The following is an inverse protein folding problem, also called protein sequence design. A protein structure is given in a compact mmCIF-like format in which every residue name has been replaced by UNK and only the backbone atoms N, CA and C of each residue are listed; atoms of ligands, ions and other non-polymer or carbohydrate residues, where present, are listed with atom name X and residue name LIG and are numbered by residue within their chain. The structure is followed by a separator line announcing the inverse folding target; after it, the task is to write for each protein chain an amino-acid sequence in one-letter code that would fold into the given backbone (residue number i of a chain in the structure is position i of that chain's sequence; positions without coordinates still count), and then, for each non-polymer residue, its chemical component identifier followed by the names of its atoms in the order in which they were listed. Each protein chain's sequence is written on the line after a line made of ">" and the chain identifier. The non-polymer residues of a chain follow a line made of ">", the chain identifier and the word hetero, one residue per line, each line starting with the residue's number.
data_IF_719604299882
#
_entry.id   IF_719604299882
#
_cell.length_a   1.000
_cell.length_b   1.000
_cell.length_c   1.000
_cell.angle_alpha   90.00
_cell.angle_beta   90.00
_cell.angle_gamma   90.00
#
_symmetry.space_group_name_H-M   'P 1'
#
loop_
_entity.id
_entity.type
_entity.pdbx_description
1 polymer ?
#
# COMPACT_ATOMS: atom_id res chain seq x y z
N UNK A 1 -59.25 18.61 -5.72
CA UNK A 1 -58.50 19.98 -6.63
C UNK A 1 -58.73 21.49 -6.69
N UNK A 2 -57.25 22.09 -5.97
CA UNK A 2 -57.01 23.16 -6.38
C UNK A 2 -55.94 23.67 -7.01
N UNK A 3 -57.07 24.61 -8.40
CA UNK A 3 -56.40 24.78 -9.38
C UNK A 3 -55.58 26.07 -9.24
N UNK A 4 -54.39 26.17 -8.59
CA UNK A 4 -53.62 27.52 -8.58
C UNK A 4 -51.97 26.78 -8.30
N UNK A 5 -51.16 27.30 -9.33
CA UNK A 5 -49.90 27.43 -9.50
C UNK A 5 -49.12 26.74 -10.68
N UNK A 6 -49.38 27.84 -11.74
CA UNK A 6 -49.11 27.42 -13.53
C UNK A 6 -47.51 27.80 -13.88
N UNK A 7 -46.76 28.35 -12.72
CA UNK A 7 -45.63 28.90 -13.05
C UNK A 7 -44.50 29.16 -11.76
N UNK A 8 -44.07 27.63 -12.04
CA UNK A 8 -42.73 26.81 -11.07
C UNK A 8 -41.93 26.80 -12.09
N UNK A 9 -41.03 27.47 -12.15
CA UNK A 9 -39.90 26.93 -13.35
C UNK A 9 -39.25 25.61 -13.36
N UNK A 10 -38.76 24.84 -14.56
CA UNK A 10 -38.57 22.95 -14.63
C UNK A 10 -36.88 23.57 -13.97
N UNK A 11 -36.25 24.53 -13.30
CA UNK A 11 -35.64 23.98 -12.88
C UNK A 11 -34.55 23.65 -11.81
N UNK A 12 -35.87 23.09 -10.66
CA UNK A 12 -35.90 22.61 -9.69
C UNK A 12 -36.10 20.77 -9.87
N UNK A 13 -35.65 19.89 -11.10
CA UNK A 13 -35.75 18.49 -11.40
C UNK A 13 -34.49 17.63 -11.31
N UNK A 14 -33.10 18.94 -10.58
CA UNK A 14 -31.80 18.25 -9.96
C UNK A 14 -32.23 16.96 -9.19
N UNK A 15 -33.23 15.87 -9.56
CA UNK A 15 -32.80 15.03 -7.99
C UNK A 15 -31.37 14.31 -8.44
N UNK A 16 -30.47 14.92 -7.43
CA UNK A 16 -29.40 14.34 -7.10
C UNK A 16 -29.88 12.73 -6.46
N UNK A 17 -29.87 12.27 -7.77
CA UNK A 17 -29.85 10.57 -7.27
C UNK A 17 -28.23 10.37 -6.62
N UNK A 18 -28.40 10.56 -5.39
CA UNK A 18 -27.76 9.73 -4.22
C UNK A 18 -27.56 8.41 -4.54
N UNK A 19 -27.44 8.34 -6.15
CA UNK A 19 -26.51 6.56 -5.75
C UNK A 19 -25.30 5.97 -4.86
N UNK A 20 -24.94 7.12 -4.28
CA UNK A 20 -23.64 6.73 -3.59
C UNK A 20 -23.58 5.26 -2.83
N UNK A 21 -24.19 4.58 -2.88
CA UNK A 21 -24.32 3.75 -1.69
C UNK A 21 -24.03 1.86 -2.82
N UNK A 22 -24.14 1.65 -3.97
CA UNK A 22 -24.33 0.79 -5.34
C UNK A 22 -22.11 0.55 -5.44
N UNK A 23 -21.63 1.45 -5.47
CA UNK A 23 -20.47 1.71 -5.51
C UNK A 23 -19.53 0.91 -4.65
N UNK A 24 -19.78 1.45 -3.30
CA UNK A 24 -18.71 0.69 -2.60
C UNK A 24 -19.31 -0.71 -2.34
N UNK A 25 -20.23 -1.36 -2.39
CA UNK A 25 -20.73 -2.99 -2.64
C UNK A 25 -19.81 -3.86 -3.77
N UNK A 26 -19.80 -3.06 -4.89
CA UNK A 26 -19.29 -3.69 -6.58
C UNK A 26 -17.51 -3.68 -6.50
N UNK A 27 -17.26 -2.58 -5.89
CA UNK A 27 -15.50 -2.77 -5.97
C UNK A 27 -15.46 -3.64 -4.71
N UNK A 28 -16.20 -4.00 -3.66
CA UNK A 28 -15.39 -4.82 -2.80
C UNK A 28 -15.41 -6.46 -3.30
N UNK A 29 -16.92 -6.42 -3.86
CA UNK A 29 -17.02 -7.57 -4.71
C UNK A 29 -15.72 -7.97 -5.77
N UNK A 30 -15.74 -6.78 -6.27
CA UNK A 30 -14.50 -7.25 -7.55
C UNK A 30 -12.63 -7.55 -6.89
N UNK A 31 -12.74 -6.18 -5.96
CA UNK A 31 -11.18 -6.67 -5.26
C UNK A 31 -11.35 -8.05 -4.26
N UNK A 32 -12.06 -8.67 -3.98
CA UNK A 32 -12.02 -9.76 -3.60
C UNK A 32 -11.78 -10.93 -4.49
N UNK A 33 -12.73 -10.81 -5.19
CA UNK A 33 -12.59 -11.87 -6.37
C UNK A 33 -11.26 -11.96 -6.91
N UNK A 34 -10.35 -11.01 -7.51
CA UNK A 34 -9.32 -10.87 -7.89
C UNK A 34 -8.19 -10.88 -7.06
N UNK A 35 -8.38 -10.47 -5.62
CA UNK A 35 -7.48 -11.55 -4.64
C UNK A 35 -7.42 -12.65 -4.27
N UNK A 36 -8.38 -13.45 -5.06
CA UNK A 36 -8.94 -14.68 -4.36
C UNK A 36 -8.15 -15.45 -6.19
N UNK A 37 -7.91 -15.44 -7.00
CA UNK A 37 -7.41 -15.66 -8.49
C UNK A 37 -5.63 -15.34 -8.76
N UNK A 38 -5.67 -14.38 -7.36
CA UNK A 38 -3.72 -14.54 -7.28
C UNK A 38 -3.27 -15.60 -7.12
N UNK A 39 -1.90 -16.09 -7.78
CA UNK A 39 -0.87 -17.13 -7.79
C UNK A 39 -1.07 -16.76 -5.91
N UNK A 40 -0.99 -17.89 -4.70
CA UNK A 40 -0.75 -17.50 -3.51
C UNK A 40 1.25 -17.13 -2.88
N UNK A 41 1.75 -17.13 -3.76
CA UNK A 41 2.93 -16.31 -3.48
C UNK A 41 2.62 -14.74 -3.25
N UNK A 42 1.99 -14.59 -4.53
CA UNK A 42 1.29 -12.84 -5.08
C UNK A 42 0.81 -12.37 -3.82
N UNK A 43 -0.50 -13.56 -3.33
CA UNK A 43 -1.05 -13.29 -2.14
C UNK A 43 -0.44 -12.66 -0.40
N UNK A 44 0.84 -13.98 -0.78
CA UNK A 44 1.54 -13.44 0.41
C UNK A 44 2.38 -12.07 0.84
N UNK A 45 2.48 -11.91 -0.63
CA UNK A 45 3.76 -10.39 -0.68
C UNK A 45 2.20 -9.20 -0.63
N UNK A 46 1.42 -9.43 -0.91
CA UNK A 46 0.57 -8.15 -0.79
C UNK A 46 0.23 -8.55 0.36
N UNK A 47 -0.10 -9.22 1.48
CA UNK A 47 -0.48 -9.24 2.49
C UNK A 47 0.68 -8.59 3.34
N UNK A 48 1.48 -9.24 3.16
CA UNK A 48 3.38 -8.23 3.71
C UNK A 48 3.14 -6.87 3.44
N UNK A 49 2.87 -6.49 2.15
CA UNK A 49 3.04 -5.03 1.90
C UNK A 49 1.60 -4.27 2.53
N UNK A 50 0.48 -5.13 2.50
CA UNK A 50 -0.57 -4.07 3.56
C UNK A 50 -0.61 -4.05 4.78
N UNK A 51 0.25 -5.12 5.56
CA UNK A 51 0.48 -4.86 6.75
C UNK A 51 1.65 -3.59 7.19
N UNK A 52 2.37 -3.41 5.56
CA UNK A 52 3.67 -3.01 6.60
C UNK A 52 3.90 -1.64 7.33
N UNK A 53 3.14 -0.82 7.24
CA UNK A 53 2.64 0.60 7.86
C UNK A 53 2.56 0.15 9.29
N UNK A 54 1.78 -0.44 9.69
CA UNK A 54 1.59 -1.02 11.12
C UNK A 54 2.76 -1.66 11.68
N UNK A 55 3.49 -2.58 10.58
CA UNK A 55 4.56 -3.23 11.06
C UNK A 55 5.77 -2.29 11.29
N UNK A 56 5.94 -1.26 10.20
CA UNK A 56 6.87 -0.19 10.74
C UNK A 56 6.54 0.74 11.35
N UNK A 57 5.81 1.33 11.98
CA UNK A 57 5.44 2.00 12.75
C UNK A 57 5.11 1.48 13.65
N UNK A 58 4.72 0.16 14.03
CA UNK A 58 5.12 -0.61 15.32
C UNK A 58 6.35 -1.14 15.69
N UNK A 59 7.10 -1.29 15.33
CA UNK A 59 8.80 -1.68 15.16
C UNK A 59 9.32 -0.13 15.86
N UNK A 60 9.10 0.92 14.90
CA UNK A 60 9.49 1.97 15.53
C UNK A 60 9.52 2.58 16.92
N UNK A 61 8.11 2.16 17.43
CA UNK A 61 7.39 2.21 18.14
C UNK A 61 7.50 2.03 20.22
N UNK A 62 7.83 0.82 19.65
CA UNK A 62 8.41 -0.53 20.37
C UNK A 62 10.01 -0.64 20.96
N UNK A 63 10.32 0.83 20.01
CA UNK A 63 12.22 0.71 20.39
C UNK A 63 12.15 0.93 21.79
N UNK A 64 12.49 0.29 22.41
CA UNK A 64 12.69 0.63 24.16
C UNK A 64 14.06 1.16 24.24
N UNK A 65 14.78 2.41 23.80
CA UNK A 65 16.24 2.81 24.11
C UNK A 65 16.49 4.57 24.00
N UNK A 66 15.48 5.34 23.45
CA UNK A 66 15.87 6.46 23.01
C UNK A 66 15.53 7.41 24.30
N UNK A 67 14.49 6.84 25.34
CA UNK A 67 13.79 8.22 26.21
C UNK A 67 12.84 8.59 26.22
N UNK A 68 12.75 8.79 24.58
CA UNK A 68 11.63 9.39 23.72
C UNK A 68 10.01 8.98 23.83
N UNK A 69 9.18 9.89 23.83
CA UNK A 69 7.66 9.50 23.31
C UNK A 69 7.74 8.56 22.17
N UNK A 70 8.40 8.34 21.32
CA UNK A 70 7.94 8.26 19.92
C UNK A 70 9.29 6.97 19.19
N UNK A 71 10.04 6.13 20.82
CA UNK A 71 10.49 5.16 20.52
C UNK A 71 11.89 5.33 19.70
N UNK A 72 12.19 4.62 18.84
CA UNK A 72 13.39 5.19 17.70
C UNK A 72 13.72 6.31 17.45
N UNK A 73 12.48 6.70 17.14
CA UNK A 73 12.57 8.27 16.71
C UNK A 73 12.55 9.05 17.85
N UNK A 74 13.39 10.39 17.29
CA UNK A 74 13.06 11.06 17.93
C UNK A 74 12.35 12.81 17.73
N UNK A 75 11.87 12.73 16.86
CA UNK A 75 10.64 13.44 16.16
C UNK A 75 9.60 13.00 15.40
N UNK A 76 8.76 13.77 15.14
CA UNK A 76 7.38 13.25 14.52
C UNK A 76 7.64 13.35 13.02
N UNK A 77 8.38 13.72 12.69
CA UNK A 77 9.16 14.00 11.17
C UNK A 77 9.43 13.22 10.92
N UNK A 78 10.12 12.56 11.61
CA UNK A 78 11.14 11.24 11.83
C UNK A 78 10.04 10.24 11.80
N UNK A 79 8.96 9.65 12.43
CA UNK A 79 8.00 8.98 12.36
C UNK A 79 7.04 9.17 10.93
N UNK A 80 6.76 10.57 10.69
CA UNK A 80 6.38 10.58 9.40
C UNK A 80 6.51 10.02 8.04
N UNK A 81 8.08 10.37 7.86
CA UNK A 81 8.71 10.11 6.97
C UNK A 81 9.21 8.37 6.94
N UNK A 82 9.13 7.72 7.80
CA UNK A 82 9.19 6.18 7.99
C UNK A 82 7.73 5.57 7.33
N UNK A 83 6.67 6.18 8.11
CA UNK A 83 5.46 6.05 7.80
C UNK A 83 5.02 6.09 6.10
N UNK A 84 5.47 7.34 5.77
CA UNK A 84 5.53 7.62 4.14
C UNK A 84 6.13 6.83 3.88
N UNK A 85 7.51 6.21 4.10
CA UNK A 85 8.15 5.15 3.08
C UNK A 85 7.45 3.83 2.79
N UNK A 86 6.63 3.19 3.81
CA UNK A 86 5.84 2.42 4.03
C UNK A 86 4.11 2.75 3.75
N UNK A 87 3.85 3.39 3.05
CA UNK A 87 2.79 4.46 2.43
C UNK A 87 3.08 4.04 0.93
N UNK A 88 4.15 4.14 0.22
CA UNK A 88 4.26 3.56 -1.17
C UNK A 88 4.22 2.17 -0.99
N UNK A 89 5.02 1.54 -0.28
CA UNK A 89 4.53 -0.53 -0.40
C UNK A 89 2.76 -0.47 0.08
N UNK A 90 2.27 -0.14 0.76
CA UNK A 90 0.94 -0.31 1.04
C UNK A 90 0.44 -0.12 -0.21
N UNK A 91 0.63 1.04 -0.95
CA UNK A 91 -0.41 1.69 -2.47
C UNK A 91 0.52 0.89 -3.59
N UNK A 92 1.15 0.11 -3.65
CA UNK A 92 1.91 -0.45 -4.38
C UNK A 92 1.47 -1.70 -4.23
N UNK A 93 0.79 -2.65 -3.28
CA UNK A 93 -0.26 -3.58 -2.80
C UNK A 93 -1.21 -3.76 -3.49
N UNK A 94 -1.55 -2.42 -3.42
CA UNK A 94 -3.39 -2.17 -3.49
C UNK A 94 -3.58 -2.57 -4.99
N UNK A 95 -2.24 -1.80 -5.70
CA UNK A 95 -2.12 -1.47 -6.91
C UNK A 95 -1.73 -3.08 -7.76
N UNK A 96 -1.24 -3.63 -7.30
CA UNK A 96 -0.80 -4.93 -7.49
C UNK A 96 -2.60 -6.14 -7.83
N UNK A 97 -3.05 -5.88 -6.13
CA UNK A 97 -4.65 -6.45 -6.46
C UNK A 97 -5.64 -5.73 -7.68
N UNK A 98 -5.43 -4.56 -7.65
CA UNK A 98 -6.13 -3.91 -9.10
C UNK A 98 -5.59 -4.23 -10.49
N UNK A 99 -4.29 -5.24 -10.55
CA UNK A 99 -3.84 -5.93 -12.16
C UNK A 99 -3.15 -4.75 -12.55
N UNK A 100 -2.43 -3.79 -12.15
CA UNK A 100 -1.57 -2.48 -12.31
C UNK A 100 -0.66 -2.91 -13.29
N UNK A 101 -0.13 -3.21 -13.80
CA UNK A 101 1.68 -3.62 -14.61
C UNK A 101 2.46 -2.97 -13.89
N UNK A 102 2.11 -1.76 -13.60
CA UNK A 102 3.16 -0.81 -13.27
C UNK A 102 3.50 -0.89 -11.64
N UNK A 103 2.38 -1.50 -11.23
CA UNK A 103 2.75 -2.02 -9.88
C UNK A 103 4.11 -2.56 -9.40
N UNK A 104 3.93 -3.40 -10.37
CA UNK A 104 5.31 -4.63 -10.24
C UNK A 104 6.44 -4.18 -9.97
N UNK A 105 6.61 -2.94 -10.57
CA UNK A 105 8.12 -2.28 -10.34
C UNK A 105 8.13 -1.22 -8.62
N UNK A 106 6.78 -0.46 -8.87
CA UNK A 106 6.14 0.16 -7.70
C UNK A 106 6.33 -0.38 -6.25
N UNK A 107 6.19 -1.69 -6.05
CA UNK A 107 5.93 -3.11 -5.42
C UNK A 107 8.08 -3.02 -4.60
N UNK A 108 8.50 -3.25 -5.61
CA UNK A 108 10.16 -3.07 -5.21
C UNK A 108 10.74 -2.02 -4.62
N UNK A 109 10.44 -1.10 -5.50
CA UNK A 109 10.46 0.62 -4.95
C UNK A 109 10.22 0.60 -3.83
N UNK A 110 8.70 0.12 -3.04
CA UNK A 110 8.28 0.13 -2.09
C UNK A 110 9.31 -0.86 -1.02
N UNK A 111 9.43 -1.88 -0.96
CA UNK A 111 10.42 -2.70 -0.24
C UNK A 111 11.92 -2.13 0.03
N UNK A 112 12.08 -1.45 -1.17
CA UNK A 112 13.68 -1.03 -0.78
C UNK A 112 13.40 0.53 -0.33
N UNK A 113 12.47 1.31 -0.05
CA UNK A 113 11.89 2.69 0.60
C UNK A 113 12.36 1.95 1.98
N UNK A 114 11.28 0.92 1.91
CA UNK A 114 11.11 0.47 3.49
C UNK A 114 12.13 -0.22 4.14
N UNK A 115 12.61 -1.02 3.51
CA UNK A 115 14.37 -1.17 3.91
C UNK A 115 15.28 -0.10 4.41
N UNK A 116 14.93 0.88 3.44
CA UNK A 116 16.08 1.86 3.88
C UNK A 116 15.72 2.94 4.48
N UNK A 117 14.03 2.85 4.95
CA UNK A 117 13.64 3.67 6.05
C UNK A 117 14.27 4.47 7.87
N UNK A 118 14.79 3.03 7.45
CA UNK A 118 15.82 3.29 8.98
C UNK A 118 16.87 4.30 9.53
N UNK A 119 16.86 4.75 7.41
CA UNK A 119 18.75 5.53 7.56
C UNK A 119 17.80 6.92 8.07
N UNK A 120 16.67 7.03 7.92
CA UNK A 120 15.66 8.70 8.99
C UNK A 120 15.90 8.47 10.25
N UNK A 121 16.09 7.40 10.57
CA UNK A 121 16.34 7.47 12.51
C UNK A 121 18.12 7.66 12.44
N UNK A 122 18.24 8.62 13.38
CA UNK A 122 19.40 8.87 14.04
C UNK A 122 19.88 7.67 14.78
N UNK A 123 19.13 6.70 15.49
CA UNK A 123 19.64 5.64 15.82
C UNK A 123 20.24 4.66 15.21
N UNK A 124 19.79 4.70 13.69
CA UNK A 124 20.60 3.22 13.05
C UNK A 124 22.00 3.87 12.91
N UNK A 125 22.80 4.61 13.18
CA UNK A 125 24.10 5.33 12.43
C UNK A 125 25.01 4.23 14.08
N UNK A 126 23.92 4.03 15.05
CA UNK A 126 24.82 3.18 16.09
C UNK A 126 25.57 1.79 15.61
N UNK A 127 24.56 0.98 14.65
CA UNK A 127 24.41 0.11 14.41
C UNK A 127 24.66 -0.32 12.92
N UNK A 128 25.25 0.70 12.04
CA UNK A 128 25.70 1.04 10.65
C UNK A 128 26.05 0.00 9.84
N UNK A 129 27.59 -0.96 10.33
CA UNK A 129 27.35 -1.70 9.88
C UNK A 129 26.37 -3.19 9.63
N UNK A 130 25.66 -3.58 11.23
CA UNK A 130 24.51 -4.49 10.76
C UNK A 130 23.80 -4.14 10.15
N UNK A 131 22.94 -2.97 9.96
CA UNK A 131 22.47 -2.31 8.85
C UNK A 131 22.59 -2.19 7.61
N UNK A 132 23.49 -1.96 7.46
CA UNK A 132 24.23 -2.46 5.79
C UNK A 132 24.07 -4.22 5.29
N UNK A 133 24.37 -4.76 6.18
CA UNK A 133 24.02 -6.04 6.20
C UNK A 133 22.63 -6.23 6.07
N UNK A 134 21.78 -6.15 6.70
CA UNK A 134 20.44 -6.54 6.62
C UNK A 134 20.01 -5.64 5.14
N UNK A 135 20.52 -4.15 4.36
CA UNK A 135 20.35 -3.87 3.66
C UNK A 135 20.42 -4.32 2.36
N UNK A 136 21.57 -4.84 2.30
CA UNK A 136 22.17 -6.19 0.82
C UNK A 136 21.43 -7.65 0.95
N UNK A 137 20.98 -7.48 2.18
CA UNK A 137 20.40 -8.96 2.07
C UNK A 137 18.77 -8.63 1.83
N UNK A 138 18.44 -7.51 1.90
CA UNK A 138 17.12 -7.08 1.71
C UNK A 138 16.93 -6.37 0.22
N UNK A 139 18.33 -6.04 -0.04
CA UNK A 139 18.04 -5.95 -1.96
C UNK A 139 18.13 -7.16 -2.33
N UNK A 140 19.00 -8.41 -2.19
CA UNK A 140 18.89 -9.80 -2.51
C UNK A 140 17.45 -10.46 -2.62
N UNK A 141 16.57 -10.18 -1.80
CA UNK A 141 15.41 -10.49 -1.86
C UNK A 141 14.63 -9.80 -2.75
N UNK A 142 14.96 -8.28 -2.32
CA UNK A 142 14.19 -7.69 -3.95
C UNK A 142 14.07 -7.96 -4.98
N UNK A 143 15.25 -8.22 -5.25
CA UNK A 143 15.88 -8.64 -7.09
C UNK A 143 15.24 -10.15 -7.13
N UNK A 144 15.07 -10.97 -6.09
CA UNK A 144 14.34 -12.56 -5.77
C UNK A 144 12.66 -11.92 -6.30
N UNK A 145 11.94 -11.20 -5.73
CA UNK A 145 10.61 -10.52 -5.50
C UNK A 145 10.38 -10.14 -7.05
N UNK A 146 11.47 -9.00 -7.78
CA UNK A 146 11.66 -8.73 -9.33
C UNK A 146 11.33 -9.43 -10.26
N UNK A 147 12.45 -10.80 -9.99
CA UNK A 147 12.81 -11.69 -11.04
C UNK A 147 11.09 -12.94 -10.50
N UNK A 148 10.51 -12.80 -9.83
CA UNK A 148 9.27 -13.38 -9.46
C UNK A 148 8.39 -12.71 -9.97
N UNK A 149 8.28 -11.31 -9.87
CA UNK A 149 7.10 -10.57 -10.81
C UNK A 149 7.11 -10.07 -12.23
N UNK A 150 8.35 -10.31 -12.28
CA UNK A 150 8.27 -10.80 -13.93
C UNK A 150 8.80 -11.85 -14.93
N UNK A 151 9.14 -12.80 -14.54
CA UNK A 151 9.20 -14.17 -14.68
C UNK A 151 8.39 -15.58 -14.75
N UNK A 152 7.97 -15.23 -13.50
CA UNK A 152 6.95 -16.49 -13.38
C UNK A 152 5.65 -16.12 -14.04
N UNK A 153 4.96 -17.16 -14.96
CA UNK A 153 4.29 -17.72 -15.81
C UNK A 153 2.79 -17.57 -15.32
N UNK A 154 2.50 -18.01 -13.60
CA UNK A 154 1.58 -17.53 -13.04
C UNK A 154 1.39 -16.18 -12.71
N UNK A 155 1.87 -15.26 -12.52
CA UNK A 155 2.62 -13.88 -12.25
C UNK A 155 1.40 -13.47 -13.64
N UNK A 156 2.24 -13.43 -14.58
CA UNK A 156 1.58 -13.19 -16.26
C UNK A 156 0.66 -13.42 -16.45
N UNK A 157 -0.27 -14.55 -16.22
CA UNK A 157 -1.40 -14.79 -16.39
C UNK A 157 -2.27 -14.06 -15.74
N UNK A 158 -1.88 -13.96 -14.39
CA UNK A 158 -2.99 -13.07 -13.58
C UNK A 158 -3.19 -11.54 -14.11
N UNK A 159 -1.92 -11.13 -14.67
CA UNK A 159 -1.92 -9.85 -15.13
C UNK A 159 -2.38 -9.86 -16.26
N UNK A 160 -2.79 -10.95 -16.91
CA UNK A 160 -3.21 -10.87 -19.09
C UNK A 160 -4.52 -11.18 -18.37
N UNK A 161 -4.84 -11.44 -17.71
CA UNK A 161 -6.60 -12.21 -17.82
C UNK A 161 -7.67 -10.96 -17.42
N UNK A 162 -6.87 -9.96 -17.83
CA UNK A 162 -7.75 -8.67 -18.02
C UNK A 162 -7.35 -7.63 -19.06
N UNK A 163 -7.11 -8.04 -20.27
CA UNK A 163 -6.24 -6.85 -21.30
C UNK A 163 -7.23 -8.10 -22.46
#
# INVERSE_FOLDING_TARGET
>A
MPAWMPWMPKLLRWRVSWSGSYWLGSARVEMTGQYREMPGFLQFLVVVGLFSPIIVVGSVLLGQGSGSIYGYANSLLELVGVAGCSAVYFFSSLMLVKRVRSARLLYVLGWLLVSASPLLLPSTFDQFERFLMGLWINGLVGVLILFYLYKSKAVERYFSSEA
#
